data_IF_420832424236
#
_entry.id   IF_420832424236
#
_cell.length_a   1.000
_cell.length_b   1.000
_cell.length_c   1.000
_cell.angle_alpha   90.00
_cell.angle_beta   90.00
_cell.angle_gamma   90.00
#
_symmetry.space_group_name_H-M   'P 1'
#
loop_
_entity.id
_entity.type
_entity.pdbx_description
1 polymer ?
#
# COMPACT_ATOMS: atom_id res chain seq x y z
N UNK A 1 3.91 11.32 -22.77
CA UNK A 1 4.58 10.82 -22.12
C UNK A 1 3.72 9.94 -21.07
N UNK A 2 3.67 9.13 -20.00
CA UNK A 2 3.07 8.27 -19.20
C UNK A 2 3.84 8.40 -17.94
N UNK A 3 3.59 8.24 -17.09
CA UNK A 3 3.84 8.34 -15.80
C UNK A 3 2.94 7.25 -14.72
N UNK A 4 4.01 6.49 -14.04
CA UNK A 4 3.73 5.12 -13.25
C UNK A 4 4.55 5.18 -12.13
N UNK A 5 3.66 5.26 -10.90
CA UNK A 5 4.67 5.25 -9.86
C UNK A 5 4.13 3.94 -9.06
N UNK A 6 5.25 2.99 -8.98
CA UNK A 6 5.10 1.88 -8.00
C UNK A 6 5.86 2.28 -6.69
N UNK A 7 4.70 2.06 -5.36
CA UNK A 7 5.11 1.92 -4.18
C UNK A 7 4.86 0.49 -3.51
N UNK A 8 5.56 0.09 -2.68
CA UNK A 8 5.15 -1.26 -1.94
C UNK A 8 5.77 -0.71 -0.48
N UNK A 9 4.92 -1.42 0.12
CA UNK A 9 4.58 -1.14 1.47
C UNK A 9 5.36 -1.84 2.34
N UNK A 10 6.30 -1.18 3.65
CA UNK A 10 6.99 -1.84 4.46
C UNK A 10 8.70 -2.26 3.59
N UNK A 11 8.29 -1.81 2.29
CA UNK A 11 9.83 -2.34 1.77
C UNK A 11 11.14 -2.36 2.29
N UNK A 12 12.40 -2.70 2.56
CA UNK A 12 13.39 -2.31 3.14
C UNK A 12 14.29 -2.44 1.51
N UNK A 13 15.12 -1.34 1.16
CA UNK A 13 16.34 -1.67 0.58
C UNK A 13 17.18 -2.80 0.34
N UNK A 14 17.32 -3.19 1.53
CA UNK A 14 18.42 -4.39 1.84
C UNK A 14 17.48 -5.55 1.35
N UNK A 15 16.52 -5.91 0.68
CA UNK A 15 15.58 -6.98 0.84
C UNK A 15 15.32 -6.79 -1.11
N UNK A 16 16.68 -6.32 -1.48
CA UNK A 16 16.48 -6.04 -2.91
C UNK A 16 17.75 -6.41 -3.49
N UNK A 17 17.69 -7.11 -4.43
CA UNK A 17 19.03 -7.58 -5.30
C UNK A 17 19.87 -6.47 -6.30
N UNK A 18 19.01 -5.53 -6.59
CA UNK A 18 19.62 -4.34 -7.01
C UNK A 18 20.45 -3.39 -5.50
N UNK A 19 20.40 -3.55 -4.54
CA UNK A 19 20.74 -2.77 -3.50
C UNK A 19 22.05 -3.72 -3.10
N UNK A 20 22.51 -5.08 -3.04
CA UNK A 20 22.90 -5.49 -3.10
C UNK A 20 23.05 -7.23 -1.93
N UNK A 21 21.12 -7.45 -1.72
CA UNK A 21 20.73 -8.30 -1.27
C UNK A 21 21.03 -9.95 -1.91
N UNK A 22 22.13 -10.82 -1.72
CA UNK A 22 22.33 -12.29 -2.68
C UNK A 22 21.35 -13.00 -2.23
N UNK A 23 20.25 -13.34 -1.25
CA UNK A 23 19.06 -14.59 -0.88
C UNK A 23 18.05 -13.73 -1.43
N UNK A 24 17.82 -12.80 -1.17
CA UNK A 24 15.96 -12.53 -1.54
C UNK A 24 15.90 -12.31 -3.21
N UNK A 25 15.19 -12.67 -4.40
CA UNK A 25 14.96 -12.43 -5.71
C UNK A 25 13.97 -11.99 -6.28
N UNK A 26 14.98 -11.03 -6.60
CA UNK A 26 13.90 -10.00 -6.95
C UNK A 26 13.81 -9.43 -8.47
N UNK A 27 13.84 -10.49 -9.59
CA UNK A 27 14.55 -10.96 -10.76
C UNK A 27 13.62 -9.04 -11.81
N UNK A 28 12.34 -8.91 -11.76
CA UNK A 28 11.97 -7.81 -12.03
C UNK A 28 12.71 -6.28 -11.93
N UNK A 29 12.33 -6.22 -10.54
CA UNK A 29 13.10 -5.10 -10.17
C UNK A 29 14.56 -4.66 -10.52
N UNK A 30 15.11 -5.96 -10.48
CA UNK A 30 16.72 -5.75 -10.53
C UNK A 30 16.99 -5.42 -11.79
N UNK A 31 15.84 -6.21 -12.93
CA UNK A 31 16.22 -5.81 -14.63
C UNK A 31 15.74 -4.74 -14.88
N UNK A 32 14.86 -3.92 -13.98
CA UNK A 32 13.94 -2.61 -14.25
C UNK A 32 15.38 -1.49 -13.91
N UNK A 33 16.05 -1.91 -12.42
CA UNK A 33 17.24 -1.18 -11.79
C UNK A 33 18.34 -0.98 -13.00
N UNK A 34 18.98 -1.85 -13.87
CA UNK A 34 19.82 -1.68 -14.91
C UNK A 34 19.42 -0.66 -16.21
N UNK A 35 18.16 -0.77 -16.05
CA UNK A 35 17.70 0.54 -17.01
C UNK A 35 17.38 1.56 -16.32
N UNK A 36 17.55 2.02 -15.02
CA UNK A 36 17.12 3.05 -14.54
C UNK A 36 18.43 3.94 -13.78
N UNK A 37 17.62 5.10 -13.05
CA UNK A 37 18.39 5.83 -12.03
C UNK A 37 18.33 5.38 -10.49
N UNK A 38 19.49 4.34 -10.14
CA UNK A 38 18.77 4.14 -8.83
C UNK A 38 19.15 4.73 -7.57
N UNK A 39 18.76 5.30 -6.70
CA UNK A 39 19.31 6.42 -5.65
C UNK A 39 19.62 5.41 -4.24
N UNK A 40 20.52 5.70 -4.08
CA UNK A 40 21.23 5.23 -3.00
C UNK A 40 20.41 6.02 -1.36
N UNK A 41 20.49 7.22 -1.90
CA UNK A 41 19.74 8.45 -1.02
C UNK A 41 18.57 8.84 -0.73
N UNK A 42 17.50 8.19 -1.30
CA UNK A 42 16.07 8.22 -1.37
C UNK A 42 14.89 8.03 0.20
N UNK A 43 14.96 9.77 0.96
CA UNK A 43 14.30 9.40 2.17
C UNK A 43 12.64 9.43 1.93
N UNK A 44 11.74 8.50 3.14
CA UNK A 44 10.16 9.10 3.39
C UNK A 44 10.76 10.12 3.75
N UNK A 45 9.89 11.11 3.60
CA UNK A 45 9.23 12.23 4.77
C UNK A 45 9.06 11.74 6.06
N UNK A 46 8.25 10.97 6.13
CA UNK A 46 7.09 10.72 7.57
C UNK A 46 6.91 8.93 7.20
N UNK A 47 6.69 8.39 8.33
CA UNK A 47 6.33 7.51 8.62
C UNK A 47 5.25 7.36 9.72
N UNK A 48 3.92 6.53 9.65
CA UNK A 48 3.80 5.18 8.61
C UNK A 48 3.21 5.68 7.62
N UNK A 49 2.14 4.55 6.81
CA UNK A 49 1.49 4.17 5.52
C UNK A 49 0.72 5.72 5.51
N UNK A 50 0.12 6.27 5.80
CA UNK A 50 -0.57 7.15 5.69
C UNK A 50 -0.05 8.73 5.04
N UNK A 51 0.61 8.84 6.28
CA UNK A 51 1.52 10.57 6.32
C UNK A 51 2.54 10.09 5.48
N UNK A 52 3.49 8.86 5.27
CA UNK A 52 4.21 8.85 3.54
C UNK A 52 3.53 9.07 2.36
N UNK A 53 2.67 8.35 2.03
CA UNK A 53 1.52 8.80 1.16
C UNK A 53 1.30 10.48 0.74
N UNK A 54 0.89 11.00 1.98
CA UNK A 54 0.19 12.20 2.19
C UNK A 54 1.19 13.17 1.68
N UNK A 55 1.96 13.11 2.03
CA UNK A 55 3.55 13.71 1.31
C UNK A 55 3.90 13.09 -0.08
N UNK A 56 4.19 12.58 -0.46
CA UNK A 56 3.98 11.67 -1.92
C UNK A 56 3.09 12.69 -2.68
N UNK A 57 1.68 12.19 -2.40
CA UNK A 57 0.42 12.67 -3.33
C UNK A 57 0.77 14.17 -3.59
N UNK A 58 0.88 14.92 -2.18
CA UNK A 58 0.86 16.46 -2.34
C UNK A 58 1.92 17.39 -2.41
N UNK A 59 3.13 16.35 -2.71
CA UNK A 59 4.94 17.00 -2.96
C UNK A 59 4.70 18.26 -1.38
N UNK A 60 4.17 17.93 -0.53
CA UNK A 60 4.35 19.37 0.67
C UNK A 60 4.78 18.13 2.06
N UNK A 61 5.93 18.88 2.86
CA UNK A 61 6.16 18.36 3.95
C UNK A 61 5.20 18.52 4.96
N UNK A 62 5.11 17.71 5.68
CA UNK A 62 4.07 16.86 6.49
C UNK A 62 4.02 16.60 7.72
N UNK A 63 5.31 16.06 7.74
CA UNK A 63 6.16 14.93 9.51
C UNK A 63 5.22 15.50 10.66
N UNK A 64 5.66 16.93 10.84
CA UNK A 64 5.62 17.49 12.17
C UNK A 64 3.98 17.94 12.26
N UNK A 65 3.56 18.05 11.43
CA UNK A 65 1.92 18.74 10.74
C UNK A 65 0.53 17.67 11.12
N UNK A 66 0.90 16.27 10.30
CA UNK A 66 0.13 15.61 9.99
C UNK A 66 0.48 14.09 10.19
N UNK A 67 -0.94 13.45 11.27
CA UNK A 67 -0.71 12.25 11.34
C UNK A 67 -1.47 11.18 10.49
N UNK A 68 -1.67 10.10 10.98
CA UNK A 68 -2.53 9.44 10.44
C UNK A 68 -3.88 10.26 10.16
N UNK A 69 -4.14 10.85 8.98
CA UNK A 69 -5.46 11.44 8.76
C UNK A 69 -5.36 11.50 7.21
N UNK A 70 -7.56 11.96 6.49
CA UNK A 70 -7.75 12.18 5.59
C UNK A 70 -6.81 13.05 4.92
N UNK A 71 -7.17 12.95 3.28
CA UNK A 71 -6.36 13.96 2.95
C UNK A 71 -7.55 15.42 2.76
N UNK A 72 -7.08 16.66 3.33
CA UNK A 72 -7.95 17.46 3.80
C UNK A 72 -8.42 18.40 2.49
N UNK A 73 -9.65 19.04 1.88
CA UNK A 73 -10.05 19.61 0.86
C UNK A 73 -9.35 20.79 0.08
N UNK A 74 -8.02 21.32 0.68
CA UNK A 74 -7.30 22.44 0.37
C UNK A 74 -6.28 21.47 -0.03
N UNK A 75 -5.91 20.25 0.14
CA UNK A 75 -4.48 18.90 -0.31
C UNK A 75 -4.60 19.37 -2.51
N UNK A 76 -3.84 19.54 -2.49
CA UNK A 76 -3.83 19.56 -3.98
C UNK A 76 -3.27 18.10 -4.24
N UNK A 77 -3.65 17.31 -4.78
CA UNK A 77 -2.59 15.96 -5.00
C UNK A 77 -2.12 15.81 -6.33
N UNK A 78 -1.00 15.23 -6.68
CA UNK A 78 -0.54 14.93 -7.76
C UNK A 78 -1.56 14.72 -8.93
N UNK A 79 -2.24 13.88 -8.66
CA UNK A 79 -3.24 13.00 -9.58
C UNK A 79 -4.11 14.42 -10.10
N UNK A 80 -4.70 15.37 -9.00
CA UNK A 80 -5.89 16.70 -9.73
C UNK A 80 -5.19 17.28 -10.99
N UNK A 81 -3.66 17.45 -10.00
CA UNK A 81 -2.74 18.33 -11.31
C UNK A 81 -2.73 17.52 -12.59
N UNK A 82 -2.75 16.20 -12.36
CA UNK A 82 -1.87 15.74 -13.66
C UNK A 82 -3.55 15.82 -14.57
N UNK A 83 -4.74 15.30 -13.88
CA UNK A 83 -6.22 15.32 -14.56
C UNK A 83 -6.57 16.47 -15.14
N UNK A 84 -6.09 17.48 -14.17
CA UNK A 84 -6.34 19.25 -14.99
C UNK A 84 -5.55 19.44 -16.30
N UNK A 85 -4.67 18.76 -16.28
CA UNK A 85 -3.39 18.86 -17.68
C UNK A 85 -3.84 18.10 -18.55
N UNK A 86 -4.69 17.00 -18.89
CA UNK A 86 -5.31 15.96 -19.38
C UNK A 86 -5.06 15.16 -19.74
N UNK A 87 -4.79 14.19 -18.41
CA UNK A 87 -3.86 12.40 -18.02
C UNK A 87 -5.32 12.12 -17.81
N UNK A 88 -5.48 10.65 -18.89
CA UNK A 88 -6.18 10.03 -17.86
C UNK A 88 -5.63 9.30 -16.70
N UNK A 89 -5.95 9.47 -15.48
CA UNK A 89 -5.33 9.09 -13.68
C UNK A 89 -5.84 7.73 -13.21
N UNK A 90 -5.45 6.77 -12.91
CA UNK A 90 -5.88 5.75 -12.13
C UNK A 90 -4.77 5.47 -10.84
N UNK A 91 -5.61 4.84 -9.56
CA UNK A 91 -5.48 4.70 -8.57
C UNK A 91 -5.55 2.86 -8.57
N UNK A 92 -4.39 2.05 -8.32
CA UNK A 92 -4.57 0.39 -8.24
C UNK A 92 -4.25 0.23 -6.82
N UNK A 93 -4.61 -0.19 -5.85
CA UNK A 93 -3.93 -0.23 -4.49
C UNK A 93 -4.80 -1.04 -3.59
N UNK A 94 -4.33 -2.14 -2.52
CA UNK A 94 -4.45 -3.14 -1.34
C UNK A 94 -4.35 -2.12 -0.42
N UNK A 95 -3.65 -0.74 -0.38
CA UNK A 95 -3.52 -0.58 0.79
C UNK A 95 -4.98 0.02 1.33
N UNK A 96 -5.99 -0.65 1.88
CA UNK A 96 -6.93 -0.51 2.91
C UNK A 96 -7.20 0.95 3.69
N UNK A 97 -6.76 1.31 4.10
CA UNK A 97 -6.65 2.93 4.60
C UNK A 97 -6.86 4.11 3.66
N UNK A 98 -6.69 4.12 2.28
CA UNK A 98 -6.54 5.29 1.50
C UNK A 98 -8.04 5.11 1.13
N UNK A 99 -8.77 3.42 1.12
CA UNK A 99 -10.43 3.76 0.51
C UNK A 99 -11.39 3.71 1.28
N UNK A 100 -10.86 3.85 2.74
CA UNK A 100 -12.47 4.54 3.55
C UNK A 100 -12.80 5.64 3.04
N UNK A 101 -14.25 5.43 3.53
CA UNK A 101 -15.15 6.67 3.13
C UNK A 101 -14.52 8.43 3.05
N UNK A 102 -14.29 8.18 4.13
CA UNK A 102 -13.52 9.23 5.06
C UNK A 102 -12.05 9.95 4.59
N UNK A 103 -11.90 8.90 4.16
CA UNK A 103 -10.00 9.23 3.53
C UNK A 103 -9.29 10.35 2.60
N UNK A 104 -10.48 10.08 1.89
CA UNK A 104 -10.58 11.08 0.83
C UNK A 104 -8.80 10.86 -0.53
N UNK A 105 -8.34 10.05 -0.28
CA UNK A 105 -6.79 9.32 -1.48
C UNK A 105 -7.40 9.17 -2.29
N UNK A 106 -8.47 8.84 -2.75
CA UNK A 106 -9.13 8.55 -4.37
C UNK A 106 -8.99 9.78 -5.18
N UNK A 107 -9.45 11.17 -4.45
CA UNK A 107 -9.24 12.62 -5.47
C UNK A 107 -7.83 12.50 -6.57
N UNK A 108 -8.94 12.99 -7.72
CA UNK A 108 -8.03 13.29 -8.88
C UNK A 108 -7.76 12.02 -9.71
N UNK A 109 -8.41 10.76 -9.36
CA UNK A 109 -8.12 9.63 -10.01
C UNK A 109 -9.55 9.31 -10.62
N UNK A 110 -9.51 9.28 -12.27
CA UNK A 110 -10.60 8.07 -13.08
C UNK A 110 -11.05 7.43 -13.25
N UNK A 111 -10.04 6.45 -12.20
CA UNK A 111 -10.13 4.91 -12.51
C UNK A 111 -9.42 4.94 -11.07
N UNK A 112 -10.74 3.84 -10.17
CA UNK A 112 -9.53 3.04 -8.78
C UNK A 112 -10.38 1.57 -8.68
N UNK A 113 -9.18 0.98 -9.07
CA UNK A 113 -8.97 -0.32 -8.40
C UNK A 113 -8.85 -0.73 -6.50
N UNK A 114 -9.43 -0.66 -5.89
CA UNK A 114 -9.45 -1.02 -4.79
C UNK A 114 -9.09 -2.77 -4.93
N UNK A 115 -7.86 -3.46 -4.36
CA UNK A 115 -7.59 -4.59 -4.31
C UNK A 115 -8.17 -5.21 -2.60
N UNK A 116 -9.10 -5.68 -2.29
CA UNK A 116 -9.58 -6.11 -1.43
C UNK A 116 -8.88 -7.43 -0.47
N UNK A 117 -8.61 -6.97 0.61
CA UNK A 117 -8.45 -8.24 2.10
C UNK A 117 -7.12 -7.90 3.00
N UNK A 118 -6.99 -6.71 2.65
CA UNK A 118 -5.28 -6.14 3.72
C UNK A 118 -5.79 -5.56 4.78
N UNK A 119 -5.07 -6.19 6.15
CA UNK A 119 -5.62 -5.35 7.62
C UNK A 119 -7.16 -6.20 7.53
N UNK A 120 -7.94 -4.86 8.79
CA UNK A 120 -9.08 -4.59 8.72
C UNK A 120 -9.81 -4.85 7.65
N UNK A 121 -9.91 -4.67 6.71
CA UNK A 121 -10.81 -4.53 5.80
C UNK A 121 -11.79 -5.86 5.77
N UNK A 122 -13.29 -5.00 6.06
CA UNK A 122 -14.21 -6.26 5.85
C UNK A 122 -14.50 -7.17 4.62
N UNK A 123 -13.27 -7.64 4.03
CA UNK A 123 -13.84 -8.36 2.48
C UNK A 123 -14.84 -9.35 2.84
N UNK A 124 -14.27 -10.40 3.90
CA UNK A 124 -14.74 -11.74 4.00
C UNK A 124 -15.37 -11.65 5.22
N UNK A 125 -17.22 -11.45 5.44
CA UNK A 125 -17.69 -11.42 6.73
C UNK A 125 -18.51 -12.50 6.60
N UNK A 126 -18.09 -13.76 6.48
CA UNK A 126 -18.62 -14.59 6.64
C UNK A 126 -18.40 -15.31 7.97
N UNK A 127 -19.33 -15.66 8.86
CA UNK A 127 -18.87 -16.11 10.46
C UNK A 127 -18.63 -17.45 10.09
N UNK A 128 -18.69 -18.79 9.44
CA UNK A 128 -18.79 -19.84 9.47
C UNK A 128 -16.95 -20.02 9.15
N UNK A 129 -16.42 -19.07 8.65
CA UNK A 129 -14.69 -19.11 8.18
C UNK A 129 -14.04 -18.85 10.09
N UNK A 130 -13.56 -20.19 10.23
CA UNK A 130 -12.57 -20.41 11.71
C UNK A 130 -11.41 -20.15 11.49
N UNK A 131 -10.69 -19.72 11.98
CA UNK A 131 -9.34 -18.68 11.82
C UNK A 131 -8.35 -19.66 13.64
N UNK A 132 -7.58 -20.32 12.80
CA UNK A 132 -6.61 -20.92 13.85
C UNK A 132 -5.11 -20.09 13.93
N UNK A 133 -5.58 -19.19 15.22
CA UNK A 133 -4.46 -18.58 15.60
C UNK A 133 -3.68 -18.94 16.30
N UNK A 134 -3.38 -20.58 16.41
CA UNK A 134 -2.36 -21.06 17.02
C UNK A 134 -0.92 -21.64 16.00
N UNK A 135 -1.24 -21.17 14.98
CA UNK A 135 -0.08 -21.54 13.78
C UNK A 135 0.38 -20.29 13.69
N UNK A 136 0.08 -18.74 14.13
CA UNK A 136 0.98 -17.59 14.37
C UNK A 136 1.52 -17.40 15.34
N UNK A 137 2.52 -16.35 15.27
CA UNK A 137 3.15 -15.78 16.04
C UNK A 137 2.40 -15.03 17.49
N UNK A 138 2.28 -15.13 18.80
CA UNK A 138 1.53 -14.16 19.52
C UNK A 138 2.11 -12.82 19.10
N UNK A 139 2.99 -12.21 18.35
CA UNK A 139 3.79 -10.85 18.12
C UNK A 139 2.74 -10.29 16.88
N UNK A 140 2.25 -10.91 16.06
CA UNK A 140 1.23 -10.71 15.24
C UNK A 140 -0.09 -10.04 16.19
N UNK A 141 -0.29 -10.18 17.16
CA UNK A 141 -1.82 -9.83 18.10
C UNK A 141 -1.10 -9.71 19.26
N UNK A 142 -0.95 -8.16 19.13
CA UNK A 142 -0.15 -7.72 20.74
C UNK A 142 -1.26 -7.37 21.68
N UNK A 143 -2.26 -6.93 21.09
CA UNK A 143 -3.35 -6.39 21.70
C UNK A 143 -4.50 -7.33 21.48
N UNK A 144 -5.89 -6.94 21.77
CA UNK A 144 -7.11 -7.83 21.29
C UNK A 144 -7.53 -6.64 20.17
N UNK A 145 -7.51 -5.36 19.50
CA UNK A 145 -7.41 -4.90 18.57
C UNK A 145 -6.76 -5.02 17.47
N UNK A 146 -5.27 -5.28 18.00
CA UNK A 146 -4.61 -6.56 16.96
C UNK A 146 -4.90 -7.81 16.51
N UNK A 147 -5.35 -8.94 17.48
CA UNK A 147 -6.14 -9.67 17.39
C UNK A 147 -7.02 -9.96 16.53
N UNK A 148 -8.26 -8.94 16.51
CA UNK A 148 -9.07 -8.86 15.77
C UNK A 148 -8.66 -8.04 14.75
N UNK A 149 -7.92 -7.47 14.46
CA UNK A 149 -7.33 -6.84 12.48
C UNK A 149 -7.11 -8.01 12.13
N UNK A 150 -6.27 -8.88 12.79
CA UNK A 150 -5.30 -10.03 12.58
C UNK A 150 -6.06 -11.34 12.30
N UNK A 151 -7.40 -11.69 12.82
CA UNK A 151 -7.95 -12.42 12.14
C UNK A 151 -9.26 -11.96 11.61
N UNK A 152 -9.43 -10.87 11.22
CA UNK A 152 -10.15 -10.42 9.67
C UNK A 152 -8.94 -10.70 8.72
N UNK A 153 -7.84 -10.39 9.00
CA UNK A 153 -7.07 -11.03 7.80
C UNK A 153 -7.01 -12.11 7.32
N UNK A 154 -6.85 -12.56 8.13
CA UNK A 154 -6.97 -14.14 8.10
C UNK A 154 -8.10 -15.07 7.73
N UNK A 155 -9.28 -14.12 7.84
CA UNK A 155 -10.66 -14.66 7.03
C UNK A 155 -10.45 -13.71 5.55
N UNK A 156 -10.02 -13.23 5.45
CA UNK A 156 -10.23 -12.29 3.90
C UNK A 156 -8.80 -13.18 3.41
N UNK A 157 -8.20 -14.17 3.42
CA UNK A 157 -7.47 -15.14 2.92
C UNK A 157 -7.67 -15.97 2.97
N UNK A 158 -8.61 -16.72 3.73
CA UNK A 158 -8.73 -18.36 4.22
C UNK A 158 -9.10 -19.08 2.64
N UNK A 159 -9.21 -18.26 1.63
CA UNK A 159 -9.16 -19.35 0.37
C UNK A 159 -8.51 -18.99 -0.70
N UNK A 160 -7.14 -18.64 -0.27
CA UNK A 160 -6.04 -18.45 -0.86
C UNK A 160 -5.03 -20.03 -0.68
N UNK A 161 -4.86 -20.57 -2.41
CA UNK A 161 -4.04 -21.90 -2.24
C UNK A 161 -2.66 -21.24 -3.12
N UNK A 162 -2.56 -20.20 -4.07
CA UNK A 162 -1.34 -20.08 -4.44
C UNK A 162 -0.77 -18.16 -4.49
N UNK A 163 0.14 -18.04 -4.30
CA UNK A 163 0.90 -16.83 -4.73
C UNK A 163 -0.07 -15.96 -5.43
N UNK A 164 -0.59 -16.55 -6.73
CA UNK A 164 -1.39 -16.17 -7.21
C UNK A 164 -2.93 -15.72 -6.96
N UNK A 165 -2.91 -15.77 -5.87
CA UNK A 165 -4.41 -15.80 -5.64
C UNK A 165 -3.90 -14.54 -4.09
N UNK A 166 -3.07 -13.57 -4.27
CA UNK A 166 -2.63 -12.63 -3.43
C UNK A 166 -2.67 -11.48 -4.08
N UNK A 167 -2.87 -10.28 -3.34
CA UNK A 167 -3.56 -8.73 -3.55
C UNK A 167 -2.64 -8.45 -4.47
N UNK A 168 -2.23 -8.59 -5.44
CA UNK A 168 -1.00 -8.23 -6.23
C UNK A 168 -2.26 -7.52 -7.26
N UNK A 169 -2.02 -6.66 -7.77
CA UNK A 169 -2.57 -6.14 -9.37
C UNK A 169 -2.36 -6.92 -10.44
N UNK A 170 -3.62 -8.20 -10.52
CA UNK A 170 -3.87 -8.66 -11.67
C UNK A 170 -4.37 -7.92 -13.29
N UNK A 171 -3.15 -8.02 -14.13
CA UNK A 171 -3.37 -6.85 -15.47
C UNK A 171 -4.12 -8.19 -15.90
#
# INVERSE_FOLDING_TARGET
>A
MNIIVVMLDSLRPDHLGCYGNPWVKTPNIDAFAKESIVFERAYAEGMPTLPVRTALFTGRYTLMRRGWQRLEPEDVPLAEVLWDSGYSTALISDTYHMHKPAMAYERGFDYVKWIRGQEADPYIVDPNIKVDLSKWSPKNYLTDHDKNVFTQYLKNTAYWKSEEDHFVAQV
#
